data_IF_517674525425
#
_entry.id   IF_517674525425
#
_cell.length_a   1.000
_cell.length_b   1.000
_cell.length_c   1.000
_cell.angle_alpha   90.00
_cell.angle_beta   90.00
_cell.angle_gamma   90.00
#
_symmetry.space_group_name_H-M   'P 1'
#
loop_
_entity.id
_entity.type
_entity.pdbx_description
1 polymer ?
#
# COMPACT_ATOMS: atom_id res chain seq x y z
N UNK A 1 -5.34 -6.17 -7.83
CA UNK A 1 -4.63 -5.00 -8.30
C UNK A 1 -3.16 -6.02 -8.41
N UNK A 2 -2.53 -5.46 -9.63
CA UNK A 2 -1.07 -6.40 -9.93
C UNK A 2 -0.12 -5.59 -8.81
N UNK A 3 0.86 -6.51 -7.99
CA UNK A 3 1.67 -6.34 -7.25
C UNK A 3 2.48 -7.09 -7.79
N UNK A 4 3.85 -5.93 -7.72
CA UNK A 4 5.55 -6.38 -7.40
C UNK A 4 6.24 -6.17 -6.23
N UNK A 5 6.93 -6.99 -5.67
CA UNK A 5 8.00 -6.12 -4.45
C UNK A 5 8.99 -6.73 -4.45
N UNK A 6 10.04 -6.10 -4.69
CA UNK A 6 11.51 -6.23 -4.39
C UNK A 6 12.08 -5.28 -3.30
N UNK A 7 13.14 -5.41 -2.75
CA UNK A 7 13.56 -5.16 -1.62
C UNK A 7 15.02 -4.80 -1.84
N UNK A 8 15.87 -3.48 -1.88
CA UNK A 8 16.68 -3.31 -1.82
C UNK A 8 17.27 -1.19 -1.53
N UNK A 9 18.26 -1.62 -0.43
CA UNK A 9 18.50 -0.54 -0.15
C UNK A 9 19.23 0.44 -1.18
N UNK A 10 19.02 1.58 -0.57
CA UNK A 10 18.83 2.85 -2.02
C UNK A 10 20.64 2.85 -2.62
N UNK A 11 21.16 2.48 -2.03
CA UNK A 11 22.55 2.08 -2.59
C UNK A 11 23.07 1.13 -3.60
N UNK A 12 21.95 0.22 -3.22
CA UNK A 12 21.86 -0.92 -4.02
C UNK A 12 20.95 -1.11 -5.07
N UNK A 13 20.08 0.38 -5.04
CA UNK A 13 18.61 -0.02 -5.81
C UNK A 13 18.80 0.82 -7.36
N UNK A 14 18.80 -0.43 -8.04
CA UNK A 14 18.99 -0.22 -9.90
C UNK A 14 17.98 0.22 -10.19
N UNK A 15 18.39 1.41 -11.07
CA UNK A 15 17.32 2.53 -11.61
C UNK A 15 16.20 1.68 -12.67
N UNK A 16 16.09 0.58 -12.89
CA UNK A 16 15.03 -0.22 -13.96
C UNK A 16 14.25 -0.57 -12.88
N UNK A 17 14.93 -1.22 -11.65
CA UNK A 17 13.88 -1.78 -10.82
C UNK A 17 12.98 -0.71 -9.91
N UNK A 18 13.44 0.62 -9.62
CA UNK A 18 12.80 1.43 -9.81
C UNK A 18 11.59 2.22 -10.36
N UNK A 19 11.95 2.06 -11.77
CA UNK A 19 10.99 2.33 -12.58
C UNK A 19 10.13 1.68 -13.13
N UNK A 20 10.26 -0.15 -12.84
CA UNK A 20 9.79 -1.18 -12.82
C UNK A 20 8.44 -1.03 -12.05
N UNK A 21 8.65 -0.51 -10.76
CA UNK A 21 7.64 -0.17 -9.60
C UNK A 21 6.79 0.46 -9.69
N UNK A 22 7.20 1.62 -10.31
CA UNK A 22 6.89 3.10 -10.49
C UNK A 22 5.66 2.40 -11.67
N UNK A 23 6.00 2.13 -12.62
CA UNK A 23 5.08 1.62 -14.31
C UNK A 23 4.04 0.65 -13.46
N UNK A 24 4.08 -0.46 -12.52
CA UNK A 24 3.18 -1.70 -12.47
C UNK A 24 2.45 -0.92 -11.52
N UNK A 25 3.06 0.07 -10.52
CA UNK A 25 2.05 0.42 -9.01
C UNK A 25 1.09 1.78 -9.28
N UNK A 26 1.91 2.62 -9.68
CA UNK A 26 1.51 4.05 -10.18
C UNK A 26 0.53 4.43 -11.45
N UNK A 27 1.60 3.97 -11.96
CA UNK A 27 1.12 4.42 -13.92
C UNK A 27 -0.10 3.06 -14.49
N UNK A 28 -0.18 1.57 -13.54
CA UNK A 28 -1.05 0.69 -13.83
C UNK A 28 -2.57 1.58 -12.79
N UNK A 29 -1.88 2.35 -11.95
CA UNK A 29 -3.64 2.79 -11.24
C UNK A 29 -4.38 3.89 -11.94
N UNK A 30 -3.21 4.80 -12.42
CA UNK A 30 -3.44 5.79 -13.46
C UNK A 30 -3.94 5.37 -14.76
N UNK A 31 -2.98 4.11 -15.33
CA UNK A 31 -4.07 3.75 -16.40
C UNK A 31 -5.41 3.19 -16.59
N UNK A 32 -5.92 2.36 -14.81
CA UNK A 32 -7.29 1.75 -15.29
C UNK A 32 -8.19 3.43 -14.89
N UNK A 33 -7.63 4.56 -13.64
CA UNK A 33 -8.49 5.10 -13.57
C UNK A 33 -8.88 6.08 -14.56
N UNK A 34 -7.64 6.38 -15.69
CA UNK A 34 -8.06 6.90 -16.93
C UNK A 34 -9.34 6.06 -17.54
N UNK A 35 -9.19 5.09 -17.77
CA UNK A 35 -9.98 4.40 -18.70
C UNK A 35 -11.08 4.25 -17.90
N UNK A 36 -11.56 3.95 -16.49
CA UNK A 36 -12.59 3.94 -16.41
C UNK A 36 -13.70 5.17 -15.89
N UNK A 37 -12.75 6.30 -15.43
CA UNK A 37 -13.21 7.48 -15.90
C UNK A 37 -13.88 8.12 -17.13
N UNK A 38 -13.07 7.83 -18.09
CA UNK A 38 -13.63 8.17 -19.21
C UNK A 38 -15.06 7.13 -19.63
N UNK A 39 -15.08 5.50 -19.18
CA UNK A 39 -16.25 5.21 -19.46
C UNK A 39 -17.54 5.85 -18.74
N UNK A 40 -17.31 5.94 -17.45
CA UNK A 40 -18.18 6.37 -16.80
C UNK A 40 -18.66 8.23 -16.97
N UNK A 41 -17.70 8.75 -17.51
CA UNK A 41 -18.41 9.95 -18.24
C UNK A 41 -19.09 9.88 -19.72
N UNK A 42 -18.18 9.13 -20.46
CA UNK A 42 -18.67 9.27 -22.00
C UNK A 42 -20.36 8.20 -21.80
N UNK A 43 -20.88 7.01 -20.52
CA UNK A 43 -22.21 6.88 -20.13
C UNK A 43 -22.71 7.31 -19.06
N UNK A 44 -22.39 8.84 -19.45
CA UNK A 44 -23.34 9.96 -18.00
C UNK A 44 -23.48 8.77 -16.44
N UNK A 45 -22.68 8.24 -16.21
CA UNK A 45 -23.17 7.35 -14.98
C UNK A 45 -22.85 7.93 -13.75
N UNK A 46 -23.25 8.10 -13.06
CA UNK A 46 -22.38 8.04 -11.31
C UNK A 46 -21.76 7.15 -11.01
N UNK A 47 -20.75 7.47 -10.14
CA UNK A 47 -19.55 6.08 -10.09
C UNK A 47 -18.78 6.30 -8.69
N UNK A 48 -17.89 5.42 -8.66
CA UNK A 48 -16.73 5.47 -7.27
C UNK A 48 -15.83 4.70 -7.89
N UNK A 49 -14.80 5.17 -7.61
CA UNK A 49 -13.48 4.94 -7.89
C UNK A 49 -12.34 4.69 -6.39
N UNK A 50 -12.25 3.21 -6.53
CA UNK A 50 -11.37 2.94 -5.12
C UNK A 50 -9.73 2.36 -5.57
N UNK A 51 -9.06 3.48 -5.63
CA UNK A 51 -7.90 2.72 -5.69
C UNK A 51 -7.11 1.84 -4.26
N UNK A 52 -5.97 1.38 -4.63
CA UNK A 52 -4.66 0.57 -3.85
C UNK A 52 -4.04 0.95 -3.22
N UNK A 53 -3.43 2.08 -2.42
CA UNK A 53 -2.33 2.01 -2.00
C UNK A 53 -1.47 1.01 -0.66
N UNK A 54 -1.18 1.57 0.24
CA UNK A 54 -0.28 0.68 1.19
C UNK A 54 -0.02 2.13 2.46
N UNK A 55 -0.30 1.57 3.57
CA UNK A 55 0.23 2.04 4.98
C UNK A 55 1.37 2.17 5.06
N UNK A 56 2.39 1.84 3.93
CA UNK A 56 3.66 2.21 3.80
C UNK A 56 3.85 3.16 2.99
N UNK A 57 3.01 4.28 2.75
CA UNK A 57 2.76 5.44 1.83
C UNK A 57 3.17 6.79 3.48
N UNK A 58 2.46 6.08 4.29
CA UNK A 58 2.87 6.95 5.65
C UNK A 58 3.45 6.73 6.56
N UNK A 59 4.44 5.35 6.61
CA UNK A 59 5.59 4.80 7.50
C UNK A 59 6.27 4.14 6.78
N UNK A 60 7.63 4.33 6.71
CA UNK A 60 8.32 2.67 6.48
C UNK A 60 7.44 1.59 7.39
N UNK A 61 7.62 0.32 6.64
CA UNK A 61 7.20 -0.35 7.02
C UNK A 61 8.29 -1.42 7.17
N UNK A 62 9.28 -1.57 6.74
CA UNK A 62 10.27 -2.34 6.73
C UNK A 62 11.31 -1.89 7.66
N UNK A 63 11.56 -2.42 8.58
CA UNK A 63 12.68 -2.33 9.73
C UNK A 63 14.21 -2.58 9.58
N UNK A 64 13.99 -2.97 8.17
CA UNK A 64 15.62 -2.62 7.51
C UNK A 64 15.70 -1.28 6.83
N UNK A 65 14.73 -0.54 5.99
CA UNK A 65 14.09 -0.21 4.84
C UNK A 65 14.08 -0.71 3.82
N UNK A 66 15.25 -0.43 2.40
CA UNK A 66 14.65 -0.83 1.42
C UNK A 66 13.39 -0.89 0.25
N UNK A 67 12.90 -0.01 0.60
CA UNK A 67 11.32 -0.01 0.14
C UNK A 67 11.58 1.47 -0.70
N UNK A 68 11.96 1.91 -0.39
CA UNK A 68 11.99 3.49 -1.71
C UNK A 68 10.76 3.93 -2.75
N UNK A 69 11.68 3.09 -3.44
CA UNK A 69 10.68 2.48 -4.80
C UNK A 69 9.31 2.19 -4.88
N UNK A 70 8.97 1.48 -3.85
CA UNK A 70 7.13 0.98 -3.09
C UNK A 70 6.77 2.19 -2.42
N UNK A 71 7.14 2.96 -1.46
CA UNK A 71 6.94 4.18 -0.68
C UNK A 71 6.25 5.29 -1.62
N UNK A 72 7.07 5.20 -2.34
CA UNK A 72 7.31 6.21 -3.46
C UNK A 72 5.80 6.35 -4.75
N UNK A 73 5.73 4.96 -4.66
CA UNK A 73 4.53 4.71 -6.05
C UNK A 73 2.96 4.49 -4.89
N UNK A 74 3.28 4.27 -3.89
CA UNK A 74 2.09 4.02 -2.94
C UNK A 74 1.94 5.09 -2.76
N UNK A 75 2.57 6.01 -1.89
CA UNK A 75 2.78 7.96 -1.87
C UNK A 75 1.84 8.00 -3.27
N UNK A 76 2.56 8.47 -4.61
CA UNK A 76 2.33 8.53 -6.07
C UNK A 76 0.35 8.57 -5.78
N UNK A 77 0.08 7.19 -5.71
CA UNK A 77 -1.18 6.76 -5.78
C UNK A 77 -2.34 7.88 -4.87
N UNK A 78 -1.92 8.13 -3.73
CA UNK A 78 -2.87 8.89 -2.52
C UNK A 78 -2.65 10.13 -3.20
N UNK A 79 -1.48 10.69 -3.52
CA UNK A 79 -1.71 12.48 -4.00
C UNK A 79 -2.19 12.26 -5.59
N UNK A 80 -2.86 10.92 -6.22
CA UNK A 80 -2.92 11.55 -7.48
C UNK A 80 -4.41 11.19 -7.17
N UNK A 81 -5.11 10.31 -6.07
CA UNK A 81 -6.08 10.50 -5.63
C UNK A 81 -7.02 11.58 -5.22
N UNK A 82 -6.22 12.45 -4.44
CA UNK A 82 -6.52 13.97 -4.25
C UNK A 82 -7.21 14.91 -5.27
N UNK A 83 -6.28 14.90 -6.75
CA UNK A 83 -6.36 15.29 -7.76
C UNK A 83 -7.92 15.15 -8.13
N UNK A 84 -7.65 13.66 -8.57
CA UNK A 84 -8.68 12.80 -9.49
C UNK A 84 -9.96 12.90 -8.58
N UNK A 85 -10.04 13.58 -7.16
CA UNK A 85 -11.52 13.51 -6.44
C UNK A 85 -11.97 14.73 -7.01
N UNK A 86 -11.41 16.01 -7.38
CA UNK A 86 -11.48 16.61 -7.29
C UNK A 86 -11.61 17.45 -8.96
N UNK A 87 -10.95 16.49 -9.52
CA UNK A 87 -11.19 16.81 -11.55
C UNK A 87 -12.57 15.89 -11.31
N UNK A 88 -13.14 15.17 -10.98
CA UNK A 88 -13.93 14.01 -11.31
C UNK A 88 -15.16 14.19 -11.07
N UNK A 89 -15.01 15.21 -9.77
CA UNK A 89 -16.27 15.54 -8.83
C UNK A 89 -17.45 16.01 -9.71
N UNK A 90 -17.19 16.70 -10.45
CA UNK A 90 -18.35 17.15 -11.37
C UNK A 90 -19.13 16.69 -12.00
N UNK A 91 -18.77 15.24 -12.97
CA UNK A 91 -19.11 14.32 -13.38
C UNK A 91 -19.89 13.31 -12.41
N UNK A 92 -20.08 13.14 -10.63
CA UNK A 92 -20.71 12.60 -10.15
C UNK A 92 -19.82 11.25 -9.95
N UNK A 93 -18.58 11.42 -9.98
CA UNK A 93 -17.51 10.15 -9.28
C UNK A 93 -16.35 10.57 -8.09
N UNK A 94 -16.74 9.84 -7.51
CA UNK A 94 -16.41 9.72 -6.18
C UNK A 94 -15.19 8.88 -6.44
N UNK A 95 -13.81 9.34 -5.82
CA UNK A 95 -12.64 8.56 -5.85
C UNK A 95 -12.12 8.86 -4.60
N UNK A 96 -11.61 7.59 -4.24
CA UNK A 96 -10.73 7.44 -2.94
C UNK A 96 -9.69 6.18 -2.96
N UNK A 97 -9.06 6.03 -1.88
CA UNK A 97 -8.12 5.38 -1.49
C UNK A 97 -8.23 4.91 -0.91
N UNK A 98 -7.53 3.61 -0.27
CA UNK A 98 -8.02 2.24 0.87
C UNK A 98 -5.73 1.91 1.05
N UNK A 99 -5.40 2.30 2.15
CA UNK A 99 -4.15 1.93 2.96
C UNK A 99 -4.22 0.71 3.02
N UNK A 100 -4.11 -0.35 2.63
CA UNK A 100 -3.96 -1.57 3.56
C UNK A 100 -2.39 -2.02 4.40
N UNK A 101 -2.33 -2.34 5.84
CA UNK A 101 -1.44 -2.92 6.20
C UNK A 101 -1.20 -3.84 5.67
N UNK A 102 0.05 -4.50 6.65
CA UNK A 102 0.68 -5.66 6.08
C UNK A 102 -0.47 -6.75 6.19
N UNK A 103 -0.25 -7.55 5.55
CA UNK A 103 -1.23 -9.23 5.25
C UNK A 103 -0.70 -10.10 5.11
N UNK A 104 -0.97 -11.36 5.62
CA UNK A 104 -0.89 -12.83 5.03
C UNK A 104 -1.74 -13.20 3.76
N UNK A 105 -0.91 -13.15 3.03
CA UNK A 105 -1.87 -13.71 1.76
C UNK A 105 -1.03 -14.48 0.82
N UNK A 106 -1.16 -15.79 0.02
CA UNK A 106 -0.86 -16.05 -1.24
C UNK A 106 0.02 -15.47 -1.93
N UNK A 107 0.45 -14.49 -2.05
CA UNK A 107 0.83 -13.27 -3.03
C UNK A 107 1.63 -12.81 -2.01
N UNK A 108 2.00 -12.85 -0.95
CA UNK A 108 2.71 -12.23 -0.31
C UNK A 108 4.06 -13.22 0.47
N UNK A 109 3.57 -14.62 0.54
CA UNK A 109 4.48 -15.75 0.59
C UNK A 109 5.14 -16.08 -0.66
N UNK A 110 4.66 -16.15 -1.74
CA UNK A 110 5.17 -16.54 -2.76
C UNK A 110 6.02 -15.42 -3.61
N UNK A 111 5.69 -14.16 -3.66
CA UNK A 111 6.33 -13.20 -4.42
C UNK A 111 6.80 -12.43 -3.32
N UNK A 112 6.67 -12.01 -2.25
CA UNK A 112 6.98 -11.39 -1.05
C UNK A 112 8.66 -11.16 -0.97
N UNK A 113 9.24 -10.03 -0.46
CA UNK A 113 10.79 -10.13 0.03
C UNK A 113 11.13 -10.91 0.93
N UNK A 114 10.27 -11.66 1.37
CA UNK A 114 10.57 -12.75 2.08
C UNK A 114 11.47 -14.32 1.75
N UNK A 115 10.88 -14.18 0.22
CA UNK A 115 11.54 -15.29 -0.34
C UNK A 115 12.91 -14.62 -0.78
N UNK A 116 13.35 -13.94 -0.51
CA UNK A 116 14.72 -13.67 -1.29
C UNK A 116 15.28 -13.23 -0.34
N UNK A 117 14.94 -13.74 1.10
CA UNK A 117 15.87 -13.73 2.14
C UNK A 117 16.60 -15.62 2.46
N UNK A 118 17.44 -15.21 3.26
CA UNK A 118 18.14 -16.62 3.24
C UNK A 118 17.35 -17.72 4.11
N UNK A 119 17.11 -19.07 4.58
CA UNK A 119 15.97 -19.55 5.19
C UNK A 119 15.92 -19.13 6.50
N UNK A 120 17.88 -18.84 6.99
CA UNK A 120 17.51 -18.71 8.47
C UNK A 120 16.67 -17.59 8.86
N UNK A 121 16.86 -16.49 7.96
CA UNK A 121 16.13 -15.21 8.14
C UNK A 121 14.93 -15.19 7.83
N UNK A 122 14.19 -15.99 7.02
CA UNK A 122 13.02 -16.30 6.57
C UNK A 122 12.25 -16.76 7.73
N UNK A 123 12.81 -17.44 8.54
CA UNK A 123 12.13 -18.48 9.69
C UNK A 123 12.40 -17.55 10.79
N UNK A 124 13.77 -16.28 11.24
CA UNK A 124 13.08 -15.52 12.26
C UNK A 124 12.48 -14.91 12.27
N UNK A 125 12.79 -14.46 10.43
CA UNK A 125 11.19 -12.98 10.71
C UNK A 125 9.69 -13.58 10.60
N UNK A 126 9.49 -14.94 10.33
CA UNK A 126 8.37 -16.06 10.64
C UNK A 126 8.10 -15.92 12.22
N UNK A 127 9.26 -16.12 12.90
CA UNK A 127 8.97 -16.15 14.44
C UNK A 127 8.79 -14.54 15.08
N UNK A 128 9.37 -13.63 14.31
CA UNK A 128 9.11 -12.08 14.55
C UNK A 128 7.90 -11.72 14.39
N UNK A 129 7.74 -12.07 12.88
CA UNK A 129 5.86 -11.74 12.59
C UNK A 129 4.78 -12.29 13.02
N UNK A 130 4.82 -14.04 13.89
CA UNK A 130 4.21 -14.51 14.85
C UNK A 130 3.97 -14.41 16.16
N UNK A 131 5.06 -13.63 16.48
CA UNK A 131 5.33 -12.57 18.05
C UNK A 131 4.58 -11.28 17.86
N UNK A 132 4.35 -10.33 16.71
CA UNK A 132 2.70 -9.99 16.49
C UNK A 132 1.99 -10.00 16.70
N UNK A 133 1.36 -9.87 17.57
CA UNK A 133 -0.46 -10.47 17.76
C UNK A 133 -0.84 -10.68 16.65
N UNK A 134 -1.72 -12.08 16.17
CA UNK A 134 -1.91 -11.83 14.82
C UNK A 134 -3.43 -11.22 15.15
N UNK A 135 -3.70 -10.99 16.14
CA UNK A 135 -5.07 -9.92 16.54
C UNK A 135 -4.83 -8.68 16.25
N UNK A 136 -3.46 -7.94 15.66
CA UNK A 136 -3.47 -6.49 15.26
C UNK A 136 -3.06 -7.00 13.90
N UNK A 137 -3.00 -7.64 13.30
CA UNK A 137 -2.75 -7.97 11.81
C UNK A 137 -3.73 -7.84 11.07
N UNK A 138 -4.30 -7.11 9.97
CA UNK A 138 -5.34 -7.19 9.16
C UNK A 138 -5.65 -8.16 8.20
N UNK A 139 -6.82 -8.94 7.52
CA UNK A 139 -7.15 -10.01 6.98
C UNK A 139 -7.31 -9.58 6.06
N UNK A 140 -7.21 -10.30 5.01
CA UNK A 140 -7.70 -9.77 3.58
C UNK A 140 -8.81 -9.34 3.44
N UNK A 141 -9.70 -10.04 4.42
CA UNK A 141 -11.40 -10.23 4.29
C UNK A 141 -11.35 -9.06 4.86
N UNK A 142 -10.86 -8.24 6.50
CA UNK A 142 -11.27 -7.17 6.97
C UNK A 142 -11.23 -6.09 5.88
N UNK A 143 -10.07 -5.64 4.88
CA UNK A 143 -9.61 -5.07 3.75
C UNK A 143 -10.45 -4.75 3.09
N UNK A 144 -11.16 -6.33 2.53
CA UNK A 144 -12.41 -6.54 1.65
C UNK A 144 -13.59 -5.25 2.11
N UNK A 145 -14.32 -5.85 3.15
CA UNK A 145 -14.86 -5.37 3.55
C UNK A 145 -15.12 -3.42 3.77
N UNK A 146 -13.53 -2.85 4.16
CA UNK A 146 -14.01 -1.38 3.79
C UNK A 146 -13.61 -1.25 2.43
N UNK A 147 -13.09 -2.14 1.85
CA UNK A 147 -13.35 -1.47 0.35
C UNK A 147 -14.61 -1.80 -0.29
N UNK A 148 -15.32 -2.48 0.12
CA UNK A 148 -16.94 -2.87 -0.38
C UNK A 148 -17.51 -1.57 0.55
N UNK A 149 -17.27 -1.10 1.94
CA UNK A 149 -18.04 -0.31 2.13
C UNK A 149 -17.80 1.03 1.41
N UNK A 150 -16.90 1.25 1.30
CA UNK A 150 -16.26 2.36 0.35
C UNK A 150 -16.88 3.15 -1.01
N UNK A 151 -17.29 1.80 -1.89
CA UNK A 151 -18.11 1.06 -2.66
C UNK A 151 -19.48 1.28 -2.92
N UNK A 152 -20.31 1.46 -1.89
CA UNK A 152 -21.32 1.57 -1.50
C UNK A 152 -21.83 2.82 -1.04
N UNK A 153 -22.88 3.13 -0.59
CA UNK A 153 -24.11 4.27 -0.70
C UNK A 153 -23.34 4.55 0.77
N UNK A 154 -22.54 3.91 1.95
CA UNK A 154 -21.81 4.65 2.98
C UNK A 154 -21.16 5.37 3.09
N UNK A 155 -20.20 5.68 1.74
CA UNK A 155 -19.20 6.42 1.43
C UNK A 155 -19.79 7.58 0.23
N UNK A 156 -21.28 7.77 0.61
CA UNK A 156 -21.10 8.49 -0.97
C UNK A 156 -20.91 10.15 -0.37
N UNK A 157 -20.61 10.83 0.83
CA UNK A 157 -20.21 11.65 1.15
C UNK A 157 -18.60 12.02 1.14
N UNK A 158 -17.99 10.62 1.06
CA UNK A 158 -16.46 10.40 1.36
C UNK A 158 -16.00 10.58 -0.26
N UNK A 159 -14.92 11.99 -0.56
CA UNK A 159 -14.64 12.05 -1.85
C UNK A 159 -12.81 12.46 -1.31
N UNK A 160 -11.75 12.02 -1.99
CA UNK A 160 -10.65 12.42 -2.42
C UNK A 160 -9.50 11.87 -0.57
N UNK A 161 -10.33 11.18 0.09
CA UNK A 161 -9.80 10.39 1.39
C UNK A 161 -8.60 9.24 0.84
N UNK A 162 -7.89 8.60 1.66
CA UNK A 162 -7.42 7.65 2.08
C UNK A 162 -7.80 6.94 3.82
N UNK A 163 -8.13 5.67 3.12
CA UNK A 163 -8.65 5.83 4.39
C UNK A 163 -7.29 4.34 4.87
N UNK A 164 -7.07 4.13 6.09
CA UNK A 164 -5.99 3.06 6.28
C UNK A 164 -6.86 2.42 7.01
N UNK A 165 -6.41 0.71 6.33
CA UNK A 165 -7.05 -0.49 6.82
C UNK A 165 -5.84 -1.18 7.25
N UNK A 166 -5.44 -1.01 8.37
CA UNK A 166 -4.30 -1.63 9.08
C UNK A 166 -4.33 -2.13 10.25
N UNK A 167 -5.50 -2.16 11.03
CA UNK A 167 -5.78 -2.36 12.19
C UNK A 167 -5.21 -2.03 13.35
N UNK A 168 -4.56 -0.55 13.21
CA UNK A 168 -4.01 0.43 14.05
C UNK A 168 -2.23 0.06 14.00
N UNK A 169 -1.83 -0.93 13.11
CA UNK A 169 -0.46 -1.00 13.32
C UNK A 169 0.41 0.13 12.97
N UNK A 170 -0.34 1.19 12.30
CA UNK A 170 0.70 2.50 12.55
C UNK A 170 0.64 3.09 13.77
N UNK A 171 -0.75 2.97 14.37
CA UNK A 171 -0.76 3.22 15.70
C UNK A 171 0.17 3.16 16.57
N UNK A 172 0.24 1.40 16.29
CA UNK A 172 1.57 0.60 17.45
C UNK A 172 2.73 1.01 17.42
N UNK A 173 3.16 2.40 16.74
CA UNK A 173 4.54 1.98 16.20
C UNK A 173 5.51 2.36 17.78
N UNK A 174 5.02 2.62 18.60
CA UNK A 174 5.59 3.23 19.88
C UNK A 174 5.64 1.21 20.53
N UNK A 175 6.15 0.14 20.07
CA UNK A 175 5.80 -0.71 20.25
C UNK A 175 6.65 -1.94 19.79
N UNK A 176 7.02 -0.94 18.38
CA UNK A 176 8.89 -1.21 17.65
C UNK A 176 9.58 -0.33 17.58
N UNK A 177 10.06 0.32 19.08
CA UNK A 177 11.06 1.13 19.30
C UNK A 177 12.49 0.17 19.56
N UNK A 178 12.24 -1.06 20.84
CA UNK A 178 13.39 -1.33 20.98
C UNK A 178 14.32 -1.87 20.16
N UNK A 179 13.85 -1.94 19.12
CA UNK A 179 14.31 -3.09 17.46
C UNK A 179 15.43 -1.25 16.83
N UNK A 180 15.36 -0.34 17.32
CA UNK A 180 15.77 0.71 16.79
C UNK A 180 17.16 1.35 17.65
N UNK A 181 17.40 0.29 18.99
CA UNK A 181 18.21 0.84 19.46
C UNK A 181 19.57 -0.44 19.04
N UNK A 182 19.29 -1.26 18.52
CA UNK A 182 20.44 -2.61 18.09
C UNK A 182 21.15 -2.35 16.87
N UNK A 183 21.04 -0.90 16.28
CA UNK A 183 21.74 -0.47 14.69
C UNK A 183 22.94 0.50 15.71
N UNK A 184 24.56 -0.45 15.91
CA UNK A 184 25.28 0.74 15.97
C UNK A 184 25.47 1.46 14.82
N UNK A 185 25.63 2.98 15.10
CA UNK A 185 25.74 3.88 13.87
C UNK A 185 26.96 3.32 13.28
N UNK A 186 27.23 3.39 11.87
CA UNK A 186 28.13 3.20 11.36
C UNK A 186 29.78 3.54 11.33
N UNK A 187 30.64 2.48 11.92
CA UNK A 187 31.94 3.02 12.12
C UNK A 187 32.21 3.79 10.78
N UNK A 188 32.56 5.32 10.67
CA UNK A 188 33.13 5.96 10.01
C UNK A 188 34.63 5.95 9.64
#
# INVERSE_FOLDING_TARGET
>A
AAGIWSFAHIEDLEEDVFKNTLDVKLLGAYRCAKHVSRYIIDHKIKGKMLLVSSNSAYLPQSVFGGYAHYTASKGGVIAMTTELAKELKRYGIMVNTVAPGGMFTPGCMVNGPVRTLPPEKQAELGKEMMVAKLDEIPTADSVAIVVYGMCTRMADGVTGECIVADSGMMRNIMAFQPAIEQYPPAEG
#
